data_IF_669641900946
#
_entry.id   IF_669641900946
#
_cell.length_a   1.000
_cell.length_b   1.000
_cell.length_c   1.000
_cell.angle_alpha   90.00
_cell.angle_beta   90.00
_cell.angle_gamma   90.00
#
_symmetry.space_group_name_H-M   'P 1'
#
loop_
_entity.id
_entity.type
_entity.pdbx_description
1 polymer ?
#
# COMPACT_ATOMS: atom_id res chain seq x y z
N UNK A 1 40.41 3.28 -18.24
CA UNK A 1 39.49 2.51 -17.51
C UNK A 1 38.59 3.78 -16.85
N UNK A 2 37.06 3.23 -17.32
CA UNK A 2 36.06 4.49 -17.62
C UNK A 2 35.41 4.23 -15.63
N UNK A 3 35.26 5.09 -14.80
CA UNK A 3 34.63 5.36 -13.52
C UNK A 3 33.63 4.57 -13.36
N UNK A 4 33.32 3.63 -12.82
CA UNK A 4 32.04 2.97 -12.61
C UNK A 4 31.49 4.32 -12.21
N UNK A 5 30.12 4.33 -12.77
CA UNK A 5 28.78 5.23 -12.64
C UNK A 5 28.72 4.64 -11.37
N UNK A 6 28.49 5.65 -10.48
CA UNK A 6 27.43 4.99 -8.73
C UNK A 6 26.48 4.84 -9.17
N UNK A 7 25.78 3.80 -9.40
CA UNK A 7 24.55 3.40 -9.70
C UNK A 7 23.91 3.73 -8.14
N UNK A 8 23.02 4.86 -7.79
CA UNK A 8 22.43 5.44 -6.92
C UNK A 8 21.42 4.22 -6.33
N UNK A 9 21.89 3.90 -5.34
CA UNK A 9 20.95 2.85 -5.25
C UNK A 9 19.80 3.08 -5.08
N UNK A 10 18.37 2.55 -5.37
CA UNK A 10 16.81 2.95 -5.38
C UNK A 10 17.00 3.37 -3.63
N UNK A 11 15.86 4.46 -3.48
CA UNK A 11 15.69 4.38 -2.10
C UNK A 11 14.55 3.51 -1.67
N UNK A 12 15.22 2.25 -1.41
CA UNK A 12 14.22 0.76 -0.89
C UNK A 12 14.59 1.04 0.65
N UNK A 13 15.75 1.40 1.21
CA UNK A 13 15.90 1.59 2.78
C UNK A 13 14.78 2.87 2.99
N UNK A 14 14.78 3.73 2.95
CA UNK A 14 13.44 4.86 2.71
C UNK A 14 12.24 4.71 2.89
N UNK A 15 11.69 3.71 1.98
CA UNK A 15 10.44 3.56 2.31
C UNK A 15 10.25 1.60 3.03
N UNK A 16 10.98 1.07 3.31
CA UNK A 16 11.31 0.17 4.12
C UNK A 16 10.86 0.84 5.58
N UNK A 17 11.69 1.76 5.81
CA UNK A 17 11.47 2.31 7.12
C UNK A 17 10.05 3.33 6.54
N UNK A 18 9.68 3.77 5.76
CA UNK A 18 8.43 4.14 5.71
C UNK A 18 7.08 3.45 6.24
N UNK A 19 6.91 2.25 5.30
CA UNK A 19 6.28 1.20 5.71
C UNK A 19 6.33 0.60 7.62
N UNK A 20 7.82 0.52 7.50
CA UNK A 20 7.84 0.33 9.34
C UNK A 20 7.15 1.22 9.87
N UNK A 21 7.67 2.70 10.12
CA UNK A 21 6.53 3.72 10.87
C UNK A 21 5.46 3.42 10.85
N UNK A 22 4.80 3.33 9.88
CA UNK A 22 3.30 3.06 9.07
C UNK A 22 2.55 1.78 10.21
N UNK A 23 3.72 0.90 10.17
CA UNK A 23 2.68 -0.51 10.53
C UNK A 23 2.95 -0.58 12.37
N UNK A 24 4.08 0.39 13.11
CA UNK A 24 4.04 0.65 14.34
C UNK A 24 2.49 1.71 14.50
N UNK A 25 2.56 2.64 13.62
CA UNK A 25 1.81 3.26 13.82
C UNK A 25 0.08 2.82 13.87
N UNK A 26 0.02 1.64 13.14
CA UNK A 26 -1.00 0.70 12.87
C UNK A 26 -1.49 0.17 13.91
N UNK A 27 -0.25 -0.60 14.71
CA UNK A 27 -0.41 -1.81 15.71
C UNK A 27 -0.60 -0.23 16.98
N UNK A 28 -0.33 1.12 17.26
CA UNK A 28 -0.26 1.53 18.31
C UNK A 28 -1.82 2.44 18.06
N UNK A 29 -2.34 2.35 17.06
CA UNK A 29 -3.50 3.24 16.90
C UNK A 29 -4.68 1.62 17.36
N UNK A 30 -4.16 0.49 16.76
CA UNK A 30 -5.35 -0.08 17.29
C UNK A 30 -5.13 -1.14 18.79
N UNK A 31 -3.89 -1.01 19.14
CA UNK A 31 -4.07 -1.10 21.27
C UNK A 31 -4.66 0.26 21.38
N UNK A 32 -4.55 1.03 20.91
CA UNK A 32 -5.83 2.40 21.33
C UNK A 32 -7.19 2.21 21.22
N UNK A 33 -7.71 1.31 22.12
CA UNK A 33 -8.93 0.65 21.92
C UNK A 33 -10.20 1.74 21.87
N UNK A 34 -9.61 2.94 22.35
CA UNK A 34 -10.76 3.70 23.24
C UNK A 34 -11.51 4.56 21.86
N UNK A 35 -11.13 4.26 20.76
CA UNK A 35 -11.68 5.13 19.92
C UNK A 35 -13.48 4.66 19.08
N UNK A 36 -14.17 5.20 18.61
CA UNK A 36 -15.13 4.26 18.08
C UNK A 36 -14.94 3.26 16.81
N UNK A 37 -15.50 2.05 16.70
CA UNK A 37 -15.18 1.06 15.51
C UNK A 37 -14.95 2.11 14.40
N UNK A 38 -16.18 2.72 14.11
CA UNK A 38 -15.94 3.50 12.63
C UNK A 38 -14.67 4.44 12.33
N UNK A 39 -13.86 5.00 13.04
CA UNK A 39 -13.37 5.75 13.18
C UNK A 39 -11.59 4.97 13.00
N UNK A 40 -11.92 4.11 13.89
CA UNK A 40 -11.11 3.33 14.20
C UNK A 40 -10.60 2.68 12.78
N UNK A 41 -11.83 1.84 12.28
CA UNK A 41 -11.89 1.70 10.41
C UNK A 41 -11.42 2.33 9.19
N UNK A 42 -12.23 3.33 9.78
CA UNK A 42 -11.40 4.58 8.35
C UNK A 42 -9.85 5.22 8.76
N UNK A 43 -9.58 5.11 9.61
CA UNK A 43 -7.77 5.07 9.70
C UNK A 43 -7.21 3.94 9.44
N UNK A 44 -7.29 3.15 9.95
CA UNK A 44 -6.68 1.66 9.52
C UNK A 44 -6.92 1.43 7.71
N UNK A 45 -8.04 2.13 7.28
CA UNK A 45 -8.26 1.45 5.64
C UNK A 45 -7.12 3.09 5.01
N UNK A 46 -7.06 4.16 5.60
CA UNK A 46 -6.43 5.04 5.36
C UNK A 46 -5.12 4.63 5.01
N UNK A 47 -4.25 3.95 6.39
CA UNK A 47 -3.21 3.67 6.33
C UNK A 47 -2.93 2.45 5.72
N UNK A 48 -3.71 1.87 5.99
CA UNK A 48 -3.89 0.50 4.44
C UNK A 48 -3.13 1.11 2.95
N UNK A 49 -4.25 1.96 2.65
CA UNK A 49 -3.97 2.75 1.14
C UNK A 49 -2.78 3.33 0.89
N UNK A 50 -2.38 4.05 2.17
CA UNK A 50 -0.99 4.98 1.90
C UNK A 50 -0.14 3.74 1.56
N UNK A 51 0.69 2.68 2.31
CA UNK A 51 1.01 1.58 2.09
C UNK A 51 0.62 0.97 1.09
N UNK A 52 -0.24 0.59 0.17
CA UNK A 52 -0.35 0.19 -0.83
C UNK A 52 0.19 0.68 -2.14
N UNK A 53 0.12 2.34 -1.88
CA UNK A 53 0.60 3.56 -2.87
C UNK A 53 2.10 3.24 -2.59
N UNK A 54 2.71 3.39 -1.39
CA UNK A 54 4.05 3.50 -1.27
C UNK A 54 4.77 2.22 -1.65
N UNK A 55 4.45 1.26 -2.20
CA UNK A 55 4.51 -0.74 -2.53
C UNK A 55 4.12 0.02 -3.78
N UNK A 56 3.38 0.42 -4.38
CA UNK A 56 2.90 0.62 -5.89
C UNK A 56 4.07 1.60 -6.46
N UNK A 57 3.92 2.73 -5.97
CA UNK A 57 5.15 4.00 -6.31
C UNK A 57 6.65 3.59 -6.09
N UNK A 58 7.47 2.55 -5.49
CA UNK A 58 8.61 2.56 -5.06
C UNK A 58 8.84 0.97 -5.46
N UNK A 59 7.95 0.10 -4.92
CA UNK A 59 8.56 -1.74 -4.44
C UNK A 59 8.23 -2.15 -6.37
N UNK A 60 7.27 -1.74 -6.69
CA UNK A 60 6.93 -2.08 -8.22
C UNK A 60 7.41 -1.34 -9.48
N UNK A 61 8.63 -1.02 -9.43
CA UNK A 61 8.99 0.53 -10.02
C UNK A 61 8.20 1.34 -10.90
N UNK A 62 6.88 0.94 -10.98
CA UNK A 62 5.92 2.06 -11.43
C UNK A 62 6.12 3.31 -12.07
N UNK A 63 6.33 3.74 -11.42
CA UNK A 63 6.86 5.27 -11.43
C UNK A 63 8.64 5.29 -12.93
N UNK A 64 8.84 4.24 -13.17
CA UNK A 64 10.17 4.73 -13.51
C UNK A 64 9.84 3.51 -14.84
N UNK A 65 8.57 2.87 -15.24
CA UNK A 65 8.07 1.61 -16.19
C UNK A 65 6.77 2.14 -17.22
N UNK A 66 6.62 1.68 -17.88
CA UNK A 66 5.57 2.15 -18.99
C UNK A 66 4.32 2.05 -18.63
N UNK A 67 3.02 2.93 -18.58
CA UNK A 67 1.91 2.36 -17.97
C UNK A 67 1.31 1.89 -18.12
N UNK A 68 1.51 0.07 -19.07
CA UNK A 68 1.23 -0.86 -19.29
C UNK A 68 1.03 -1.75 -18.35
N UNK A 69 2.27 -1.65 -17.42
CA UNK A 69 2.07 -2.61 -15.90
C UNK A 69 1.20 -1.89 -15.18
N UNK A 70 0.76 -0.84 -15.25
CA UNK A 70 -0.45 -0.23 -14.22
C UNK A 70 -1.57 -0.81 -14.67
N UNK A 71 -2.06 -1.05 -15.42
CA UNK A 71 -3.35 -2.04 -15.93
C UNK A 71 -3.41 -3.67 -15.06
N UNK A 72 -2.01 -3.98 -15.71
CA UNK A 72 -2.12 -5.27 -14.66
C UNK A 72 -1.81 -5.73 -13.09
N UNK A 73 -1.53 -4.47 -12.82
CA UNK A 73 -1.55 -4.19 -11.16
C UNK A 73 -3.17 -3.69 -10.81
N UNK A 74 -3.79 -3.01 -11.95
CA UNK A 74 -5.05 -3.02 -11.42
C UNK A 74 -6.25 -4.24 -11.91
N UNK A 75 -6.01 -4.82 -12.85
CA UNK A 75 -6.57 -6.16 -13.24
C UNK A 75 -7.10 -6.85 -11.93
N UNK A 76 -6.42 -7.20 -10.61
CA UNK A 76 -7.33 -7.26 -9.38
C UNK A 76 -8.43 -6.40 -8.82
N UNK A 77 -7.90 -5.47 -8.81
CA UNK A 77 -9.19 -4.05 -8.46
C UNK A 77 -10.79 -4.80 -8.53
N UNK A 78 -11.08 -4.98 -10.31
CA UNK A 78 -12.67 -5.12 -10.29
C UNK A 78 -13.21 -7.29 -9.62
N UNK A 79 -12.09 -7.57 -9.64
CA UNK A 79 -12.18 -8.64 -9.16
C UNK A 79 -12.53 -8.93 -7.76
N UNK A 80 -11.81 -8.04 -7.03
CA UNK A 80 -11.99 -7.44 -5.20
C UNK A 80 -13.61 -7.11 -5.16
N UNK A 81 -13.57 -6.04 -6.40
CA UNK A 81 -15.40 -5.44 -6.18
C UNK A 81 -16.48 -6.14 -6.27
N UNK A 82 -16.19 -7.08 -7.30
CA UNK A 82 -17.40 -7.95 -7.27
C UNK A 82 -17.18 -9.32 -5.72
N UNK A 83 -15.74 -9.55 -5.71
CA UNK A 83 -15.88 -10.44 -4.69
C UNK A 83 -16.97 -9.74 -2.83
N UNK A 84 -16.47 -8.72 -2.79
CA UNK A 84 -16.94 -7.55 -1.35
C UNK A 84 -18.37 -7.32 -1.94
N UNK A 85 -19.39 -7.04 -3.71
CA UNK A 85 -20.57 -7.29 -3.79
C UNK A 85 -21.27 -8.54 -3.41
N UNK A 86 -20.72 -9.83 -3.92
CA UNK A 86 -21.05 -11.22 -3.33
C UNK A 86 -21.42 -11.12 -1.81
N UNK A 87 -20.06 -11.57 -1.27
CA UNK A 87 -20.04 -11.64 0.32
C UNK A 87 -21.27 -10.36 1.12
N UNK A 88 -20.90 -9.23 0.58
CA UNK A 88 -22.29 -8.33 1.10
C UNK A 88 -23.55 -8.85 1.07
N UNK A 89 -24.19 -9.29 -0.20
CA UNK A 89 -25.26 -9.78 -0.47
C UNK A 89 -25.70 -11.13 -0.12
N UNK A 90 -24.50 -12.05 0.45
CA UNK A 90 -24.87 -13.37 0.80
C UNK A 90 -25.37 -12.64 2.22
N UNK A 91 -24.56 -12.08 3.35
CA UNK A 91 -24.14 -11.14 4.49
C UNK A 91 -26.03 -11.05 4.70
N UNK A 92 -26.34 -9.85 4.25
CA UNK A 92 -27.62 -9.61 3.76
C UNK A 92 -29.26 -9.81 3.64
#
# INVERSE_FOLDING_TARGET
>A
MSTGEAHKPPPYMAVWFGLFALTVAEVGLALMASIPKVWLAMGLMAMAFYKAFLVAAYYMHLKWEPKRLWVLVASPIPLIMILIFVVLNEIF
#
